data_IF_214375911912
#
_entry.id   IF_214375911912
#
_cell.length_a   1.000
_cell.length_b   1.000
_cell.length_c   1.000
_cell.angle_alpha   90.00
_cell.angle_beta   90.00
_cell.angle_gamma   90.00
#
_symmetry.space_group_name_H-M   'P 1'
#
loop_
_entity.id
_entity.type
_entity.pdbx_description
1 polymer ?
#
# COMPACT_ATOMS: atom_id res chain seq x y z
N UNK A 1 -9.90 -37.36 39.45
CA UNK A 1 -11.53 -36.43 39.40
C UNK A 1 -10.43 -35.89 37.81
N UNK A 2 -11.17 -35.90 37.06
CA UNK A 2 -10.47 -35.11 35.97
C UNK A 2 -12.24 -34.94 34.89
N UNK A 3 -11.86 -33.42 34.74
CA UNK A 3 -12.66 -32.47 34.42
C UNK A 3 -12.67 -32.86 32.68
N UNK A 4 -13.82 -32.56 32.10
CA UNK A 4 -14.62 -32.88 30.52
C UNK A 4 -14.65 -31.60 30.26
N UNK A 5 -13.53 -31.11 29.31
CA UNK A 5 -13.44 -29.83 28.99
C UNK A 5 -15.15 -29.76 27.66
N UNK A 6 -15.53 -28.75 28.02
CA UNK A 6 -16.98 -28.00 27.42
C UNK A 6 -16.68 -27.78 26.01
N UNK A 7 -17.29 -28.84 25.28
CA UNK A 7 -17.37 -28.47 23.74
C UNK A 7 -18.25 -27.28 23.34
N UNK A 8 -17.84 -26.85 22.11
CA UNK A 8 -18.37 -25.55 21.88
C UNK A 8 -19.68 -26.28 21.53
N UNK A 9 -21.39 -25.67 21.88
CA UNK A 9 -22.59 -26.04 22.10
C UNK A 9 -22.98 -26.56 20.50
N UNK A 10 -23.12 -27.91 20.06
CA UNK A 10 -23.79 -28.10 19.07
C UNK A 10 -25.39 -27.54 18.59
N UNK A 11 -25.93 -26.85 19.85
CA UNK A 11 -27.09 -25.85 19.57
C UNK A 11 -27.19 -24.63 18.98
N UNK A 12 -25.41 -24.23 19.24
CA UNK A 12 -25.45 -22.56 18.38
C UNK A 12 -25.34 -23.26 16.98
N UNK A 13 -24.51 -24.23 16.86
CA UNK A 13 -23.97 -24.43 15.30
C UNK A 13 -25.48 -25.04 14.61
N UNK A 14 -26.14 -25.54 15.30
CA UNK A 14 -27.70 -25.93 14.80
C UNK A 14 -28.54 -24.87 14.36
N UNK A 15 -28.50 -23.78 15.08
CA UNK A 15 -28.98 -23.01 15.18
C UNK A 15 -28.52 -21.77 14.21
N UNK A 16 -27.10 -21.22 13.76
CA UNK A 16 -26.86 -21.17 12.62
C UNK A 16 -27.14 -21.65 11.28
N UNK A 17 -27.50 -22.93 11.31
CA UNK A 17 -27.61 -23.32 10.16
C UNK A 17 -29.04 -23.33 9.46
N UNK A 18 -30.14 -23.56 11.07
CA UNK A 18 -31.39 -22.89 11.13
C UNK A 18 -31.86 -21.27 10.17
N UNK A 19 -30.82 -20.86 10.73
CA UNK A 19 -30.84 -19.45 9.92
C UNK A 19 -30.02 -19.16 8.39
N UNK A 20 -29.40 -20.45 8.31
CA UNK A 20 -28.90 -20.37 6.81
C UNK A 20 -29.98 -20.89 6.07
N UNK A 21 -30.71 -21.81 6.75
CA UNK A 21 -32.08 -22.37 5.83
C UNK A 21 -32.99 -21.79 5.73
N UNK A 22 -33.82 -20.88 6.79
CA UNK A 22 -34.61 -19.93 6.65
C UNK A 22 -34.18 -18.88 5.60
N UNK A 23 -32.68 -18.47 5.44
CA UNK A 23 -32.42 -16.90 4.57
C UNK A 23 -32.74 -17.30 2.78
N UNK A 24 -32.20 -19.38 3.25
CA UNK A 24 -32.25 -19.55 2.10
C UNK A 24 -34.01 -19.91 1.31
N UNK A 25 -34.33 -20.78 2.19
CA UNK A 25 -36.12 -20.98 2.34
C UNK A 25 -36.62 -19.26 1.76
N UNK A 26 -36.75 -18.65 2.09
CA UNK A 26 -36.78 -16.80 2.05
C UNK A 26 -36.94 -16.39 0.48
N UNK A 27 -35.50 -16.35 0.38
CA UNK A 27 -35.37 -15.62 -1.08
C UNK A 27 -35.84 -16.40 -2.10
N UNK A 28 -36.00 -17.88 -1.43
CA UNK A 28 -37.34 -18.74 -2.61
C UNK A 28 -38.27 -18.58 -2.67
N UNK A 29 -39.02 -18.15 -1.48
CA UNK A 29 -40.26 -17.91 -1.49
C UNK A 29 -40.38 -16.01 -2.20
N UNK A 30 -39.65 -15.41 -1.81
CA UNK A 30 -39.51 -13.84 -2.49
C UNK A 30 -39.20 -13.92 -3.87
N UNK A 31 -38.49 -15.11 -4.83
CA UNK A 31 -37.91 -15.37 -5.93
C UNK A 31 -39.48 -15.97 -6.63
N UNK A 32 -40.37 -17.02 -6.01
CA UNK A 32 -41.40 -17.27 -6.43
C UNK A 32 -43.03 -16.53 -5.98
N UNK A 33 -42.23 -15.52 -5.57
CA UNK A 33 -44.07 -13.97 -5.47
C UNK A 33 -44.74 -14.69 -4.69
N UNK A 34 -44.61 -15.64 -3.66
CA UNK A 34 -45.41 -16.18 -2.30
C UNK A 34 -44.51 -15.45 -1.04
N UNK A 35 -43.53 -14.85 -0.95
CA UNK A 35 -43.43 -13.90 0.20
C UNK A 35 -43.04 -12.06 -0.69
N UNK A 36 -43.19 -11.33 0.42
CA UNK A 36 -43.69 -9.71 0.09
C UNK A 36 -42.04 -9.76 0.14
N UNK A 37 -41.06 -8.97 -0.55
CA UNK A 37 -39.56 -8.48 -0.21
C UNK A 37 -39.60 -7.16 -0.10
N UNK A 38 -38.47 -6.70 0.77
CA UNK A 38 -38.66 -5.19 1.35
C UNK A 38 -37.55 -4.46 0.43
N UNK A 39 -38.03 -3.87 -0.65
CA UNK A 39 -37.29 -3.27 -1.73
C UNK A 39 -36.96 -2.04 -1.68
N UNK A 40 -35.74 -1.47 -1.58
CA UNK A 40 -35.42 -0.14 -1.03
C UNK A 40 -34.50 0.29 -2.27
N UNK A 41 -34.82 0.47 -3.24
CA UNK A 41 -34.59 1.02 -4.61
C UNK A 41 -33.66 2.37 -4.40
N UNK A 42 -33.79 3.16 -3.35
CA UNK A 42 -32.73 4.27 -2.93
C UNK A 42 -31.72 3.21 -1.94
N UNK A 43 -31.50 2.69 -1.61
CA UNK A 43 -30.05 1.91 -0.78
C UNK A 43 -29.63 0.78 -1.94
N UNK A 44 -30.44 0.28 -2.87
CA UNK A 44 -30.02 -0.48 -4.19
C UNK A 44 -29.08 0.78 -5.15
N UNK A 45 -28.87 2.16 -5.09
CA UNK A 45 -28.49 3.22 -5.94
C UNK A 45 -27.44 3.27 -4.68
N UNK A 46 -27.01 3.61 -4.03
CA UNK A 46 -26.09 3.30 -2.94
C UNK A 46 -25.29 2.94 -3.42
N UNK A 47 -25.61 1.68 -3.14
CA UNK A 47 -24.44 0.52 -3.45
C UNK A 47 -24.24 0.50 -4.58
N UNK A 48 -24.95 0.71 -5.86
CA UNK A 48 -24.67 0.63 -6.80
C UNK A 48 -23.44 2.17 -7.05
N UNK A 49 -23.36 2.99 -6.49
CA UNK A 49 -22.52 3.94 -6.39
C UNK A 49 -21.43 3.65 -5.92
N UNK A 50 -21.47 2.77 -4.16
CA UNK A 50 -20.74 1.95 -4.00
C UNK A 50 -18.82 1.38 -4.61
N UNK A 51 -20.14 0.22 -5.37
CA UNK A 51 -19.19 -0.62 -6.29
C UNK A 51 -18.56 0.25 -7.28
N UNK A 52 -18.98 0.78 -8.19
CA UNK A 52 -18.90 1.96 -8.99
C UNK A 52 -17.34 2.78 -8.70
N UNK A 53 -17.41 3.52 -7.27
CA UNK A 53 -16.54 4.27 -6.54
C UNK A 53 -15.46 2.83 -6.54
N UNK A 54 -15.44 1.89 -5.96
CA UNK A 54 -14.65 1.17 -5.28
C UNK A 54 -13.87 0.31 -6.53
N UNK A 55 -14.30 0.25 -7.97
CA UNK A 55 -13.32 -0.26 -9.09
C UNK A 55 -13.11 0.98 -9.69
N UNK A 56 -13.91 2.02 -9.87
CA UNK A 56 -12.86 3.33 -10.41
C UNK A 56 -11.51 3.51 -9.41
N UNK A 57 -11.50 3.60 -8.21
CA UNK A 57 -10.36 3.89 -6.95
C UNK A 57 -9.24 2.81 -7.28
N UNK A 58 -9.98 1.33 -7.34
CA UNK A 58 -9.06 0.34 -7.73
C UNK A 58 -8.00 0.35 -9.15
N UNK A 59 -8.72 0.90 -10.07
CA UNK A 59 -8.14 0.88 -11.06
C UNK A 59 -7.06 2.13 -11.10
N UNK A 60 -7.60 3.44 -10.44
CA UNK A 60 -6.66 4.44 -10.26
C UNK A 60 -5.42 4.14 -9.31
N UNK A 61 -5.45 3.14 -8.18
CA UNK A 61 -4.37 2.33 -8.15
C UNK A 61 -3.63 2.04 -8.56
N UNK A 62 -4.25 1.16 -9.47
CA UNK A 62 -3.17 0.22 -10.12
C UNK A 62 -2.34 0.82 -11.38
N UNK A 63 -3.11 1.54 -12.16
CA UNK A 63 -2.68 3.13 -13.24
C UNK A 63 -1.72 3.95 -12.18
N UNK A 64 -1.80 4.14 -11.37
CA UNK A 64 -0.38 4.59 -10.15
C UNK A 64 0.73 3.70 -9.94
N UNK A 65 0.15 2.77 -9.69
CA UNK A 65 1.27 1.78 -9.40
C UNK A 65 2.13 1.54 -10.57
N UNK A 66 1.47 0.86 -11.89
CA UNK A 66 2.38 1.14 -13.03
C UNK A 66 3.35 2.37 -13.73
N UNK A 67 2.40 3.39 -13.27
CA UNK A 67 3.21 4.83 -13.37
C UNK A 67 4.34 4.84 -12.74
N UNK A 68 4.46 4.22 -11.46
CA UNK A 68 5.32 4.80 -10.42
C UNK A 68 7.03 3.57 -11.20
N UNK A 69 6.09 2.61 -11.78
CA UNK A 69 6.88 1.08 -12.33
C UNK A 69 7.97 2.15 -13.73
N UNK A 70 6.93 2.88 -14.33
CA UNK A 70 7.87 3.18 -15.31
C UNK A 70 8.49 4.31 -15.04
N UNK A 71 8.37 5.21 -13.77
CA UNK A 71 9.65 6.15 -13.31
C UNK A 71 10.24 5.54 -12.93
N UNK A 72 10.35 4.53 -12.21
CA UNK A 72 11.80 3.43 -11.68
C UNK A 72 12.56 3.06 -13.08
N UNK A 73 11.70 2.59 -14.38
CA UNK A 73 12.01 1.95 -15.56
C UNK A 73 13.07 2.98 -15.92
N UNK A 74 12.51 4.35 -16.08
CA UNK A 74 13.62 5.36 -16.40
C UNK A 74 14.02 6.01 -16.28
N UNK A 75 14.69 5.73 -14.22
CA UNK A 75 15.44 6.02 -13.86
C UNK A 75 16.28 5.22 -14.17
N UNK A 76 16.05 3.79 -13.89
CA UNK A 76 17.35 2.77 -14.48
C UNK A 76 18.14 3.11 -15.73
N UNK A 77 17.09 3.56 -16.57
CA UNK A 77 17.83 3.59 -18.25
C UNK A 77 18.45 5.10 -18.06
N UNK A 78 18.29 6.16 -17.49
CA UNK A 78 19.01 7.02 -17.49
C UNK A 78 20.46 6.95 -16.73
N UNK A 79 20.15 6.56 -15.41
CA UNK A 79 21.81 6.29 -14.54
C UNK A 79 22.61 5.17 -15.45
N UNK A 80 21.84 4.16 -16.09
CA UNK A 80 22.89 3.65 -17.35
C UNK A 80 23.79 4.29 -18.66
N UNK A 81 22.85 5.27 -18.91
CA UNK A 81 23.12 6.25 -20.26
C UNK A 81 24.44 7.34 -19.34
N UNK A 82 23.87 7.93 -18.33
CA UNK A 82 24.82 8.78 -17.10
C UNK A 82 26.09 7.81 -17.14
N UNK A 83 26.31 6.40 -16.71
CA UNK A 83 27.20 5.66 -16.22
C UNK A 83 28.43 5.63 -17.64
N UNK A 84 27.59 5.58 -18.68
CA UNK A 84 28.24 5.20 -20.21
C UNK A 84 28.96 6.25 -20.57
N UNK A 85 28.17 7.72 -20.13
CA UNK A 85 29.06 8.98 -20.09
C UNK A 85 30.19 8.98 -19.27
N UNK A 86 30.10 8.98 -18.10
CA UNK A 86 31.17 9.16 -16.96
C UNK A 86 32.48 8.05 -17.53
N UNK A 87 31.88 6.44 -17.63
CA UNK A 87 33.22 5.78 -18.13
C UNK A 87 33.74 6.27 -19.76
N UNK A 88 33.18 7.05 -20.20
CA UNK A 88 33.99 7.42 -21.59
C UNK A 88 34.68 8.74 -21.29
N UNK A 89 34.27 9.40 -20.05
CA UNK A 89 34.83 10.69 -19.55
C UNK A 89 36.02 10.80 -19.22
N UNK A 90 37.58 11.74 -19.88
CA UNK A 90 38.56 11.60 -19.62
C UNK A 90 38.71 12.27 -18.51
N UNK A 91 39.52 11.92 -17.53
CA UNK A 91 40.22 12.84 -16.29
C UNK A 91 40.55 14.39 -16.54
N UNK A 92 41.43 14.70 -17.45
CA UNK A 92 42.12 15.77 -17.84
C UNK A 92 40.46 16.53 -19.25
N UNK A 93 39.33 15.86 -19.09
CA UNK A 93 38.63 16.83 -20.08
C UNK A 93 38.04 17.92 -18.99
N UNK A 94 37.36 18.84 -19.37
CA UNK A 94 36.63 19.78 -18.89
C UNK A 94 35.50 19.40 -18.43
N UNK A 95 35.19 20.00 -16.84
CA UNK A 95 34.13 19.43 -16.65
C UNK A 95 33.75 17.95 -16.00
N UNK A 96 35.02 17.45 -15.89
CA UNK A 96 34.85 16.01 -15.46
C UNK A 96 34.08 15.60 -13.93
N UNK A 97 34.54 16.62 -12.78
CA UNK A 97 33.76 17.09 -11.89
C UNK A 97 33.35 16.85 -11.34
N UNK A 98 32.23 18.11 -12.19
CA UNK A 98 30.74 18.23 -12.60
C UNK A 98 29.96 17.56 -13.16
N UNK A 99 30.51 16.86 -14.24
CA UNK A 99 29.93 16.01 -15.07
C UNK A 99 29.37 14.87 -13.84
N UNK A 100 30.30 14.29 -12.98
CA UNK A 100 30.19 13.52 -12.11
C UNK A 100 28.97 14.05 -10.61
N UNK A 101 29.31 15.04 -10.46
CA UNK A 101 28.35 15.89 -9.53
C UNK A 101 26.64 15.70 -10.32
N UNK A 102 26.69 15.80 -11.62
CA UNK A 102 25.63 16.02 -12.28
C UNK A 102 24.88 14.54 -12.19
N UNK A 103 25.78 13.46 -12.68
CA UNK A 103 24.56 12.21 -12.47
C UNK A 103 24.58 12.26 -10.85
N UNK A 104 25.47 12.15 -9.95
CA UNK A 104 24.99 12.03 -8.13
C UNK A 104 22.98 12.96 -8.52
N UNK A 105 23.80 13.85 -8.17
CA UNK A 105 22.33 15.07 -8.41
C UNK A 105 20.95 15.08 -9.61
N UNK A 106 21.46 14.09 -10.37
CA UNK A 106 20.13 13.38 -11.85
C UNK A 106 19.38 12.44 -10.47
N UNK A 107 20.39 11.45 -9.97
CA UNK A 107 19.98 10.42 -9.27
C UNK A 107 19.15 10.49 -8.21
N UNK A 108 20.15 11.51 -7.39
CA UNK A 108 18.86 12.07 -6.44
C UNK A 108 17.50 12.84 -6.66
N UNK A 109 17.59 13.43 -7.39
CA UNK A 109 16.29 13.52 -8.10
C UNK A 109 15.04 12.66 -8.72
N UNK A 110 15.82 11.66 -9.42
CA UNK A 110 15.15 10.63 -9.67
C UNK A 110 14.39 10.01 -8.26
N UNK A 111 15.32 9.80 -7.25
CA UNK A 111 15.00 9.17 -5.85
C UNK A 111 13.80 10.15 -5.33
N UNK A 112 13.85 11.48 -4.74
CA UNK A 112 13.20 11.79 -4.07
C UNK A 112 11.99 12.25 -5.03
N UNK A 113 11.86 12.30 -6.69
CA UNK A 113 10.71 12.01 -7.34
C UNK A 113 9.82 10.72 -7.24
N UNK A 114 10.52 9.55 -7.06
CA UNK A 114 9.90 8.28 -6.92
C UNK A 114 9.32 8.20 -5.67
N UNK A 115 10.00 8.53 -4.37
CA UNK A 115 9.27 8.68 -2.77
C UNK A 115 8.29 9.38 -2.99
N UNK A 116 8.28 10.25 -3.52
CA UNK A 116 7.25 11.52 -3.41
C UNK A 116 5.98 11.24 -3.87
N UNK A 117 5.80 10.50 -5.40
CA UNK A 117 4.57 9.97 -5.54
C UNK A 117 4.34 8.77 -5.04
N UNK A 118 4.86 8.09 -4.42
CA UNK A 118 4.25 7.20 -3.38
C UNK A 118 4.08 7.51 -2.14
N UNK A 119 4.67 8.43 -1.38
CA UNK A 119 4.29 8.77 -0.10
C UNK A 119 2.88 9.65 -0.30
N UNK A 120 3.17 11.06 -1.03
CA UNK A 120 2.08 12.09 -1.76
C UNK A 120 0.62 11.50 -2.42
N UNK A 121 0.89 10.99 -2.96
CA UNK A 121 -0.13 10.66 -4.21
C UNK A 121 -0.89 9.35 -3.79
N UNK A 122 0.22 8.27 -3.96
CA UNK A 122 -0.38 7.17 -3.93
C UNK A 122 -0.89 6.61 -2.91
N UNK A 123 -0.28 6.54 -1.84
CA UNK A 123 -0.67 6.39 -0.26
C UNK A 123 -1.71 7.35 -0.09
N UNK A 124 -2.47 8.37 -0.64
CA UNK A 124 -3.54 9.13 -0.36
C UNK A 124 -4.76 8.06 -0.82
N UNK A 125 -4.69 7.40 -2.22
CA UNK A 125 -5.49 6.26 -2.70
C UNK A 125 -5.46 5.22 -1.98
N UNK A 126 -4.49 4.55 -1.09
CA UNK A 126 -4.23 3.62 -0.90
C UNK A 126 -4.99 3.33 0.89
N UNK A 127 -4.95 4.78 1.55
CA UNK A 127 -5.26 5.24 2.45
C UNK A 127 -6.94 5.50 2.31
N UNK A 128 -7.79 5.92 1.02
CA UNK A 128 -9.17 5.81 1.08
C UNK A 128 -9.44 4.79 0.61
N UNK A 129 -8.98 3.78 -0.26
CA UNK A 129 -8.71 2.09 -0.58
C UNK A 129 -9.67 1.17 0.62
N UNK A 130 -8.53 1.69 1.23
CA UNK A 130 -8.93 0.75 2.72
C UNK A 130 -9.99 0.51 3.45
N UNK A 131 -10.49 1.64 3.14
CA UNK A 131 -12.29 1.58 3.82
C UNK A 131 -13.39 0.99 3.47
N UNK A 132 -12.94 0.83 2.36
CA UNK A 132 -13.89 -0.10 1.12
C UNK A 132 -13.82 -1.63 1.69
N UNK A 133 -13.25 -2.24 1.91
CA UNK A 133 -13.74 -3.72 2.15
C UNK A 133 -14.37 -3.81 3.52
N UNK A 134 -14.65 -3.29 4.69
CA UNK A 134 -15.24 -3.31 6.05
C UNK A 134 -16.70 -2.35 5.52
N UNK A 135 -16.51 -1.24 4.92
CA UNK A 135 -18.06 -0.77 3.96
C UNK A 135 -18.98 -2.02 3.47
N UNK A 136 -17.97 -2.50 2.40
CA UNK A 136 -18.62 -3.74 1.83
C UNK A 136 -19.57 -4.92 2.47
N UNK A 137 -18.58 -5.41 3.70
CA UNK A 137 -18.99 -6.25 5.03
C UNK A 137 -19.91 -6.12 5.20
N UNK A 138 -20.29 -4.80 5.93
CA UNK A 138 -21.40 -4.33 6.72
C UNK A 138 -22.76 -4.23 5.64
N UNK A 139 -22.54 -3.54 4.64
CA UNK A 139 -23.70 -3.88 3.45
C UNK A 139 -24.34 -5.20 3.30
N UNK A 140 -22.63 -6.48 2.98
CA UNK A 140 -23.46 -7.67 2.97
C UNK A 140 -24.13 -8.43 4.52
N UNK A 141 -23.52 -7.43 5.71
CA UNK A 141 -24.32 -8.12 6.70
C UNK A 141 -26.00 -7.35 6.68
N UNK A 142 -25.86 -6.19 6.70
CA UNK A 142 -27.26 -5.56 6.00
C UNK A 142 -28.37 -6.11 5.23
N UNK A 143 -27.85 -7.01 4.35
CA UNK A 143 -28.88 -7.62 3.42
C UNK A 143 -29.25 -8.93 4.17
N UNK A 144 -28.05 -9.43 4.90
CA UNK A 144 -28.25 -11.07 5.51
C UNK A 144 -29.40 -10.49 6.55
N UNK A 145 -29.59 -9.30 7.21
CA UNK A 145 -30.71 -8.64 8.31
C UNK A 145 -31.32 -8.63 8.21
N UNK A 146 -31.70 -8.10 6.70
CA UNK A 146 -33.04 -7.54 5.85
C UNK A 146 -33.85 -8.90 5.42
N UNK A 147 -33.10 -10.21 5.39
CA UNK A 147 -33.84 -10.98 5.32
C UNK A 147 -33.86 -12.18 6.36
N UNK A 148 -33.19 -11.57 7.29
CA UNK A 148 -33.68 -12.11 9.08
C UNK A 148 -34.80 -11.61 9.35
N UNK A 149 -35.10 -10.19 9.22
CA UNK A 149 -36.31 -9.66 9.02
C UNK A 149 -37.62 -10.00 8.67
N UNK A 150 -37.42 -9.98 7.40
CA UNK A 150 -38.17 -10.39 6.71
C UNK A 150 -38.86 -11.87 6.77
N UNK A 151 -37.89 -13.22 7.58
CA UNK A 151 -38.67 -14.24 7.48
C UNK A 151 -38.99 -13.83 9.29
N UNK A 152 -38.74 -13.18 9.97
CA UNK A 152 -39.78 -13.41 11.26
C UNK A 152 -41.04 -12.66 11.33
N UNK A 153 -40.78 -11.43 10.39
CA UNK A 153 -42.03 -11.07 9.71
C UNK A 153 -43.51 -11.76 9.84
N UNK A 154 -42.62 -12.19 8.12
CA UNK A 154 -43.56 -13.82 7.91
C UNK A 154 -44.05 -14.99 9.07
N UNK A 155 -43.10 -15.17 9.68
CA UNK A 155 -42.64 -16.38 11.05
C UNK A 155 -44.11 -15.45 11.81
N UNK A 156 -43.95 -14.36 12.31
CA UNK A 156 -45.26 -14.22 13.33
C UNK A 156 -46.60 -13.58 12.83
N UNK A 157 -46.50 -13.75 11.27
CA UNK A 157 -48.07 -13.06 10.71
C UNK A 157 -48.21 -14.62 10.61
N UNK A 158 -47.88 -15.65 10.31
CA UNK A 158 -48.17 -16.63 10.13
C UNK A 158 -48.80 -17.24 10.86
N UNK A 159 -48.30 -17.00 12.77
CA UNK A 159 -48.97 -17.70 13.69
C UNK A 159 -50.06 -16.91 14.16
N UNK A 160 -50.12 -15.28 13.71
CA UNK A 160 -51.78 -14.74 13.98
C UNK A 160 -52.25 -15.25 12.91
N UNK A 161 -52.66 -15.65 11.73
CA UNK A 161 -53.67 -15.98 11.05
C UNK A 161 -54.40 -17.44 11.51
N UNK A 162 -53.02 -18.25 12.49
CA UNK A 162 -53.23 -19.38 12.68
C UNK A 162 -55.14 -19.82 13.54
N UNK A 163 -55.53 -20.57 13.21
CA UNK A 163 -57.17 -21.44 13.87
C UNK A 163 -56.93 -21.62 15.20
N UNK A 164 -55.27 -22.04 15.61
CA UNK A 164 -55.32 -22.46 17.11
C UNK A 164 -53.96 -21.31 18.05
N UNK A 165 -54.49 -20.43 18.18
CA UNK A 165 -53.28 -19.79 18.81
C UNK A 165 -52.71 -20.26 20.29
N UNK A 166 -51.78 -20.18 19.91
CA UNK A 166 -50.48 -20.09 21.23
C UNK A 166 -49.77 -18.96 21.69
N UNK A 167 -50.25 -18.31 22.69
CA UNK A 167 -50.26 -17.15 22.56
C UNK A 167 -48.64 -17.43 23.43
N UNK A 168 -47.82 -18.10 23.73
CA UNK A 168 -46.55 -17.84 24.07
C UNK A 168 -45.74 -18.14 22.92
N UNK A 169 -46.13 -19.03 21.87
CA UNK A 169 -45.18 -19.25 20.85
C UNK A 169 -45.54 -17.53 19.93
N UNK A 170 -47.06 -16.84 19.88
CA UNK A 170 -47.19 -15.39 19.66
C UNK A 170 -45.79 -14.87 19.83
N UNK A 171 -45.96 -14.43 21.66
CA UNK A 171 -44.97 -13.64 22.12
C UNK A 171 -43.57 -13.61 21.81
N UNK A 172 -43.58 -15.29 21.82
CA UNK A 172 -42.18 -15.17 21.22
C UNK A 172 -41.86 -15.03 19.53
N UNK A 173 -42.55 -14.99 18.66
CA UNK A 173 -42.21 -14.41 17.64
C UNK A 173 -42.00 -13.13 17.21
N UNK A 174 -43.36 -12.41 18.19
CA UNK A 174 -43.18 -10.58 18.47
C UNK A 174 -41.57 -10.44 18.80
N UNK A 175 -41.27 -11.02 19.85
CA UNK A 175 -40.10 -10.80 20.85
C UNK A 175 -38.82 -10.66 19.43
N UNK A 176 -38.59 -12.19 18.77
CA UNK A 176 -37.88 -12.51 17.95
C UNK A 176 -38.11 -11.65 16.75
N UNK A 177 -38.90 -10.57 16.11
CA UNK A 177 -39.46 -9.61 14.68
C UNK A 177 -38.65 -8.49 15.64
N UNK A 178 -39.12 -8.14 16.68
CA UNK A 178 -38.91 -7.05 17.36
C UNK A 178 -36.90 -7.16 17.19
N UNK A 179 -36.36 -8.40 17.72
CA UNK A 179 -34.48 -8.29 17.97
C UNK A 179 -34.12 -8.04 16.16
N UNK A 180 -34.77 -8.78 15.61
CA UNK A 180 -34.60 -8.90 14.13
C UNK A 180 -34.58 -7.44 13.18
N UNK A 181 -36.14 -6.61 14.05
CA UNK A 181 -35.94 -5.10 13.46
C UNK A 181 -35.02 -4.25 13.69
N UNK A 182 -34.60 -4.40 14.84
CA UNK A 182 -33.55 -3.42 15.94
C UNK A 182 -32.30 -3.90 15.03
N UNK A 183 -31.70 -5.15 15.18
CA UNK A 183 -30.24 -4.91 13.90
C UNK A 183 -30.38 -4.70 12.26
N UNK A 184 -31.69 -5.03 11.83
CA UNK A 184 -31.54 -4.14 10.83
C UNK A 184 -31.75 -2.92 10.48
N UNK A 185 -32.47 -2.76 11.23
CA UNK A 185 -32.99 -0.69 11.19
C UNK A 185 -31.39 -0.25 11.78
N UNK A 186 -30.30 -0.56 12.80
CA UNK A 186 -29.36 -0.09 13.15
C UNK A 186 -28.54 -0.14 11.86
N UNK A 187 -28.35 -0.96 11.12
CA UNK A 187 -27.19 -1.55 10.08
C UNK A 187 -27.45 -0.84 9.47
N UNK A 188 -28.94 -0.61 8.69
CA UNK A 188 -29.62 0.69 7.36
C UNK A 188 -29.14 1.92 7.92
N UNK A 189 -29.89 2.46 9.05
CA UNK A 189 -29.37 4.19 9.21
C UNK A 189 -27.93 4.05 8.80
N UNK A 190 -27.00 3.57 9.55
CA UNK A 190 -25.88 3.27 9.88
C UNK A 190 -24.87 3.61 7.95
N UNK A 191 -25.61 2.93 7.70
CA UNK A 191 -24.86 2.89 6.42
C UNK A 191 -25.92 3.34 4.80
N UNK A 192 -26.51 4.17 5.00
CA UNK A 192 -27.53 5.03 4.57
C UNK A 192 -26.85 6.39 5.07
N UNK A 193 -26.59 6.54 6.44
CA UNK A 193 -25.55 7.96 6.83
C UNK A 193 -23.41 8.08 6.05
N UNK A 194 -23.40 6.88 6.19
CA UNK A 194 -21.88 6.62 5.43
C UNK A 194 -22.11 6.43 4.07
N UNK A 195 -22.35 5.95 3.65
CA UNK A 195 -22.46 5.75 1.81
C UNK A 195 -22.54 6.92 0.82
N UNK A 196 -23.53 8.38 1.12
CA UNK A 196 -23.73 9.07 0.51
C UNK A 196 -22.43 9.56 1.01
N UNK A 197 -21.83 10.13 2.15
CA UNK A 197 -20.27 10.97 2.69
C UNK A 197 -19.21 9.67 1.91
N UNK A 198 -19.36 9.17 1.81
CA UNK A 198 -18.00 8.09 0.92
C UNK A 198 -18.17 8.61 -0.23
N UNK A 199 -19.20 8.26 -0.92
CA UNK A 199 -19.71 8.78 -2.37
C UNK A 199 -18.82 10.19 -2.72
N UNK A 200 -19.49 11.23 -1.19
CA UNK A 200 -18.90 12.82 -2.32
C UNK A 200 -17.39 12.76 -1.71
N UNK A 201 -17.08 11.86 -0.98
CA UNK A 201 -15.37 12.33 -0.52
C UNK A 201 -14.52 12.00 -1.57
N UNK A 202 -15.38 11.05 -2.69
CA UNK A 202 -14.04 10.85 -3.90
C UNK A 202 -13.43 11.85 -4.54
N UNK A 203 -14.20 13.11 -4.92
CA UNK A 203 -13.98 14.22 -5.34
C UNK A 203 -12.31 14.72 -5.22
N UNK A 204 -12.42 15.29 -3.60
CA UNK A 204 -11.61 15.29 -2.39
C UNK A 204 -10.39 14.52 -2.81
N UNK A 205 -10.26 13.19 -2.82
CA UNK A 205 -9.06 12.76 -3.11
C UNK A 205 -8.87 12.02 -4.24
N UNK A 206 -9.40 12.45 -4.90
CA UNK A 206 -8.72 12.44 -6.73
C UNK A 206 -8.35 13.79 -7.00
N UNK A 207 -8.80 15.25 -6.75
CA UNK A 207 -8.56 16.47 -6.61
C UNK A 207 -7.05 16.46 -5.90
N UNK A 208 -6.74 16.03 -4.67
CA UNK A 208 -5.70 15.83 -3.87
C UNK A 208 -4.15 15.14 -4.40
N UNK A 209 -4.94 13.83 -4.63
CA UNK A 209 -3.58 12.45 -5.20
C UNK A 209 -3.38 13.17 -6.71
N UNK A 210 -3.99 14.03 -7.48
CA UNK A 210 -3.63 14.60 -8.80
C UNK A 210 -2.76 15.79 -8.68
N UNK A 211 -3.30 16.69 -8.05
CA UNK A 211 -2.99 18.18 -7.13
C UNK A 211 -1.01 17.61 -7.04
N UNK A 212 -1.00 16.76 -5.89
CA UNK A 212 0.37 16.18 -5.71
C UNK A 212 1.00 15.48 -6.55
N UNK A 213 0.64 14.56 -7.45
CA UNK A 213 1.25 13.96 -8.62
C UNK A 213 1.73 15.54 -9.73
N UNK A 214 0.68 16.14 -9.94
CA UNK A 214 1.44 17.75 -10.87
C UNK A 214 2.05 18.24 -10.33
N UNK A 215 1.81 18.57 -8.96
CA UNK A 215 2.92 19.59 -8.39
C UNK A 215 4.45 18.47 -7.83
N UNK A 216 4.68 17.60 -8.10
CA UNK A 216 5.68 16.65 -7.75
C UNK A 216 6.36 16.35 -9.29
N UNK A 217 5.43 16.01 -9.88
CA UNK A 217 5.72 16.52 -11.36
C UNK A 217 6.65 17.67 -12.03
N UNK A 218 5.72 18.68 -11.48
CA UNK A 218 6.56 20.27 -12.36
C UNK A 218 7.80 20.50 -11.53
N UNK A 219 7.81 20.51 -9.75
CA UNK A 219 9.35 20.42 -9.72
C UNK A 219 10.48 19.38 -9.98
N UNK A 220 9.68 18.21 -10.45
CA UNK A 220 10.80 17.06 -11.03
C UNK A 220 11.53 17.79 -12.27
N UNK A 221 10.44 18.15 -13.13
CA UNK A 221 10.91 18.57 -14.72
C UNK A 221 11.71 19.73 -14.91
N UNK A 222 11.51 20.72 -13.22
CA UNK A 222 12.08 21.93 -13.58
C UNK A 222 13.72 21.93 -13.14
N UNK A 223 13.80 21.20 -12.39
CA UNK A 223 15.16 20.63 -11.43
C UNK A 223 16.01 19.94 -12.27
N UNK A 224 15.44 18.74 -13.12
CA UNK A 224 15.79 18.11 -14.24
C UNK A 224 15.82 18.88 -15.66
N UNK A 225 15.64 20.11 -15.62
CA UNK A 225 16.01 21.32 -16.59
C UNK A 225 17.01 21.54 -16.65
N UNK A 226 17.63 22.09 -15.55
CA UNK A 226 18.72 22.59 -15.27
C UNK A 226 20.06 21.62 -14.80
N UNK A 227 19.71 20.51 -14.85
CA UNK A 227 20.62 19.56 -14.98
C UNK A 227 20.98 19.14 -16.10
N UNK A 228 19.67 19.57 -16.94
CA UNK A 228 20.28 18.97 -18.53
C UNK A 228 20.65 20.18 -19.21
N UNK A 229 20.21 21.27 -18.96
CA UNK A 229 21.61 22.67 -18.96
C UNK A 229 22.82 22.53 -19.03
N UNK A 230 22.94 22.66 -17.80
CA UNK A 230 24.35 22.43 -17.13
C UNK A 230 25.42 21.00 -18.54
N UNK A 231 24.19 20.19 -18.15
CA UNK A 231 25.21 19.03 -19.62
C UNK A 231 25.64 19.80 -20.39
N UNK A 232 24.49 20.54 -21.28
CA UNK A 232 24.53 20.82 -22.47
C UNK A 232 26.32 21.95 -22.13
N UNK A 233 25.87 22.61 -21.31
CA UNK A 233 27.13 23.92 -21.46
C UNK A 233 28.29 22.84 -20.85
N UNK A 234 28.34 22.34 -20.68
CA UNK A 234 29.85 21.41 -20.04
C UNK A 234 30.09 20.81 -21.65
N UNK A 235 29.51 19.61 -22.45
CA UNK A 235 29.50 19.97 -23.71
C UNK A 235 30.13 20.85 -24.67
N UNK A 236 29.66 22.07 -24.54
CA UNK A 236 29.90 22.95 -25.06
C UNK A 236 31.40 23.58 -24.97
N UNK A 237 31.76 23.20 -23.73
CA UNK A 237 32.75 24.11 -23.25
C UNK A 237 33.79 22.83 -23.39
N UNK A 238 33.76 21.77 -23.45
CA UNK A 238 34.60 20.55 -23.56
C UNK A 238 35.06 20.82 -25.23
N UNK A 239 33.94 20.89 -26.15
CA UNK A 239 34.39 21.03 -27.45
C UNK A 239 35.58 22.62 -27.49
N UNK A 240 34.99 23.38 -26.80
CA UNK A 240 35.97 24.94 -26.65
C UNK A 240 37.42 24.61 -26.29
N UNK A 241 37.48 23.50 -25.46
CA UNK A 241 38.73 23.00 -25.02
C UNK A 241 39.37 22.32 -26.41
N UNK A 242 38.81 21.23 -26.91
CA UNK A 242 39.12 20.94 -28.21
C UNK A 242 39.86 21.20 -29.19
N UNK A 243 39.04 22.57 -29.65
CA UNK A 243 39.38 23.61 -30.90
C UNK A 243 40.31 24.50 -30.31
N UNK A 244 40.75 24.47 -28.75
CA UNK A 244 41.76 25.42 -28.65
C UNK A 244 43.22 24.81 -28.72
N UNK A 245 42.86 23.53 -27.98
CA UNK A 245 43.98 22.29 -27.99
C UNK A 245 44.50 22.24 -29.72
N UNK A 246 43.46 22.01 -30.24
CA UNK A 246 44.04 21.92 -31.59
C UNK A 246 44.76 22.95 -32.79
N UNK A 247 44.57 24.61 -32.42
CA UNK A 247 44.92 25.43 -32.95
C UNK A 247 46.68 25.44 -32.24
N UNK A 248 46.84 25.73 -30.89
CA UNK A 248 47.92 25.45 -30.46
C UNK A 248 49.48 24.41 -30.98
N UNK A 249 48.49 23.44 -31.37
CA UNK A 249 49.47 22.15 -31.96
C UNK A 249 49.27 22.77 -33.41
N UNK A 250 48.74 23.45 -34.28
CA UNK A 250 48.72 23.95 -35.24
C UNK A 250 49.78 24.47 -35.33
N UNK A 251 50.12 25.64 -34.55
CA UNK A 251 51.08 26.47 -34.83
C UNK A 251 52.09 26.10 -34.15
N UNK A 252 52.60 25.52 -33.03
CA UNK A 252 53.72 24.32 -32.80
C UNK A 252 54.30 23.80 -33.99
N UNK A 253 53.38 22.81 -35.08
CA UNK A 253 54.00 22.08 -36.02
C UNK A 253 54.36 22.99 -37.03
N UNK A 254 54.22 23.94 -37.22
CA UNK A 254 54.69 25.05 -38.13
C UNK A 254 55.79 25.81 -38.08
N UNK A 255 56.49 25.88 -36.39
CA UNK A 255 57.80 26.36 -36.15
C UNK A 255 58.88 25.64 -36.02
N UNK A 256 58.96 23.88 -36.34
CA UNK A 256 59.97 23.34 -36.63
C UNK A 256 60.81 23.20 -38.29
N UNK A 257 60.10 23.64 -39.13
CA UNK A 257 60.19 23.52 -40.49
C UNK A 257 61.16 24.54 -41.07
N UNK A 258 62.16 24.73 -40.66
CA UNK A 258 63.40 25.77 -40.86
C UNK A 258 64.29 25.94 -40.27
N UNK A 259 65.30 25.37 -40.83
CA UNK A 259 67.20 25.19 -40.14
C UNK A 259 67.57 25.17 -42.16
N UNK A 260 68.08 26.67 -42.06
CA UNK A 260 69.09 26.75 -42.92
C UNK A 260 70.23 28.52 -42.86
N UNK A 261 70.88 28.41 -42.45
CA UNK A 261 72.54 29.48 -42.04
C UNK A 261 71.80 31.16 -42.93
N UNK A 262 72.43 31.38 -42.17
CA UNK A 262 72.92 32.92 -42.97
C UNK A 262 73.08 34.41 -42.17
N UNK A 263 74.15 34.89 -41.62
CA UNK A 263 74.85 35.73 -40.64
C UNK A 263 74.12 37.25 -40.51
N UNK A 264 74.18 37.88 -39.52
CA UNK A 264 74.43 38.98 -38.77
C UNK A 264 73.79 40.14 -38.72
N UNK A 265 73.99 40.39 -37.49
CA UNK A 265 73.97 41.93 -37.13
C UNK A 265 72.63 42.61 -35.99
N UNK A 266 73.09 42.95 -34.51
CA UNK A 266 72.90 44.06 -34.18
C UNK A 266 71.40 44.50 -33.55
N UNK A 267 71.41 44.69 -32.11
CA UNK A 267 70.64 45.28 -30.95
C UNK A 267 69.07 45.55 -31.59
N UNK A 268 68.27 45.18 -30.31
CA UNK A 268 67.70 46.06 -29.19
C UNK A 268 67.01 44.98 -28.38
N UNK A 269 67.04 45.44 -26.87
CA UNK A 269 66.25 45.69 -25.95
C UNK A 269 65.44 44.28 -25.65
N UNK A 270 65.54 43.17 -24.82
CA UNK A 270 64.48 42.61 -24.33
C UNK A 270 63.18 43.45 -23.22
N UNK A 271 62.11 43.18 -24.04
CA UNK A 271 60.96 43.02 -22.99
C UNK A 271 60.17 41.66 -23.46
N UNK A 272 60.23 41.21 -21.77
CA UNK A 272 59.10 40.05 -21.74
C UNK A 272 57.71 40.45 -22.01
N UNK A 273 57.04 39.36 -22.59
CA UNK A 273 55.45 39.71 -22.58
C UNK A 273 55.47 38.84 -20.78
N UNK A 274 54.48 39.81 -19.97
CA UNK A 274 53.77 38.94 -19.08
C UNK A 274 53.01 37.99 -18.98
N UNK A 275 53.30 36.86 -17.93
CA UNK A 275 51.88 36.05 -17.75
C UNK A 275 50.65 36.53 -17.66
N UNK A 276 49.28 36.35 -18.18
CA UNK A 276 48.32 36.41 -17.09
C UNK A 276 48.24 35.91 -15.93
N UNK A 277 47.60 36.49 -14.90
CA UNK A 277 47.74 35.85 -13.58
C UNK A 277 46.38 35.42 -13.40
N UNK A 278 46.03 34.42 -12.08
CA UNK A 278 44.78 33.81 -12.42
C UNK A 278 43.77 34.00 -12.54
N UNK A 279 42.09 34.18 -12.44
CA UNK A 279 40.80 34.93 -12.92
C UNK A 279 40.56 34.61 -11.50
N UNK A 280 39.95 36.03 -11.03
CA UNK A 280 39.45 36.19 -9.43
C UNK A 280 39.10 35.00 -8.51
N UNK A 281 39.13 35.20 -7.22
CA UNK A 281 38.63 34.32 -6.27
C UNK A 281 37.28 34.44 -6.02
N UNK A 282 37.02 33.70 -5.74
CA UNK A 282 35.22 33.40 -5.90
C UNK A 282 35.48 33.95 -3.98
N UNK A 283 34.24 34.23 -3.84
CA UNK A 283 33.83 35.13 -2.19
C UNK A 283 33.82 34.12 -1.49
N UNK A 284 33.95 33.95 -0.18
CA UNK A 284 34.01 32.63 0.76
C UNK A 284 32.20 32.41 0.74
N UNK A 285 31.90 30.86 1.54
CA UNK A 285 30.50 30.55 1.46
C UNK A 285 30.17 31.46 2.88
N UNK A 286 28.83 31.91 2.11
CA UNK A 286 28.35 32.96 3.21
C UNK A 286 27.25 31.93 4.22
N UNK A 287 28.02 31.97 5.54
CA UNK A 287 27.20 31.87 6.57
C UNK A 287 25.92 31.77 6.55
N UNK A 288 25.18 30.79 6.42
CA UNK A 288 23.71 30.66 7.28
C UNK A 288 23.50 31.42 8.44
N UNK A 289 22.42 32.09 8.79
CA UNK A 289 22.25 32.38 10.35
C UNK A 289 20.90 31.50 10.31
N UNK A 290 21.38 30.27 11.23
CA UNK A 290 20.23 29.54 11.61
C UNK A 290 19.39 30.37 12.79
N UNK A 291 18.54 29.80 13.96
CA UNK A 291 17.85 30.97 14.43
C UNK A 291 18.26 31.06 16.02
N UNK A 292 18.26 32.16 16.20
CA UNK A 292 18.04 32.88 17.88
C UNK A 292 16.99 31.99 18.89
N UNK A 293 17.49 31.79 19.53
CA UNK A 293 16.43 30.31 20.56
C UNK A 293 15.68 31.94 21.45
N UNK A 294 14.84 31.79 22.37
CA UNK A 294 14.41 32.40 23.09
C UNK A 294 14.09 30.79 24.51
N UNK A 295 15.40 30.99 24.83
CA UNK A 295 15.24 30.43 26.48
C UNK A 295 14.38 29.27 27.12
N UNK A 296 15.12 28.86 28.12
CA UNK A 296 14.92 27.91 29.23
C UNK A 296 14.66 26.10 28.41
N UNK A 297 15.33 25.50 29.58
CA UNK A 297 16.39 25.33 30.74
C UNK A 297 17.14 24.08 31.07
N UNK A 298 18.21 24.32 31.29
CA UNK A 298 19.18 23.05 32.34
C UNK A 298 19.52 21.58 31.20
N UNK A 299 20.74 21.55 30.80
CA UNK A 299 21.13 20.34 32.17
C UNK A 299 22.05 19.92 31.25
N UNK A 300 23.70 20.52 31.85
CA UNK A 300 24.77 20.05 31.38
C UNK A 300 25.32 18.83 32.14
N UNK A 301 26.36 17.58 31.67
CA UNK A 301 27.35 17.18 32.51
C UNK A 301 26.83 15.68 32.57
N UNK A 302 27.69 15.23 31.82
CA UNK A 302 28.95 13.76 31.68
C UNK A 302 28.39 12.64 32.29
N UNK A 303 29.29 11.57 31.47
CA UNK A 303 30.28 10.68 32.03
C UNK A 303 29.89 9.21 32.00
N UNK A 304 30.84 8.16 31.60
CA UNK A 304 30.87 6.89 31.02
C UNK A 304 30.66 5.90 32.44
N UNK A 305 30.30 4.77 32.61
CA UNK A 305 30.98 2.86 32.33
C UNK A 305 30.43 2.16 33.24
N UNK A 306 30.05 1.19 32.90
CA UNK A 306 30.39 -0.31 33.53
C UNK A 306 29.32 -0.59 34.61
N UNK A 307 28.48 -1.87 33.92
CA UNK A 307 27.80 -3.01 34.75
C UNK A 307 28.30 -3.45 36.19
N UNK A 308 27.26 -4.51 36.89
CA UNK A 308 25.88 -5.12 36.85
C UNK A 308 25.25 -5.37 37.88
N UNK A 309 23.91 -5.41 38.38
CA UNK A 309 23.73 -6.60 39.27
C UNK A 309 22.06 -6.63 39.40
N UNK A 310 21.11 -7.86 39.29
CA UNK A 310 20.71 -8.71 39.94
C UNK A 310 19.41 -7.91 40.80
N UNK A 311 18.14 -8.33 40.45
CA UNK A 311 17.06 -9.36 40.76
C UNK A 311 16.24 -9.23 40.50
N UNK A 312 15.26 -10.31 40.13
CA UNK A 312 14.30 -10.80 40.68
C UNK A 312 12.64 -10.26 39.67
N UNK A 313 11.85 -11.27 39.16
CA UNK A 313 11.35 -12.24 38.77
C UNK A 313 9.82 -12.60 38.87
N UNK A 314 9.51 -12.98 37.72
CA UNK A 314 8.40 -14.26 37.92
C UNK A 314 7.94 -15.02 36.49
N UNK A 315 8.35 -15.62 35.63
CA UNK A 315 8.15 -17.17 35.88
C UNK A 315 6.69 -17.23 35.39
N UNK A 316 5.88 -18.28 34.76
CA UNK A 316 6.35 -19.32 34.41
C UNK A 316 5.35 -19.75 32.63
N UNK A 317 5.24 -20.68 32.11
CA UNK A 317 6.05 -21.22 31.54
C UNK A 317 6.64 -21.77 30.26
N UNK A 318 7.71 -22.52 29.39
CA UNK A 318 8.17 -23.12 28.11
C UNK A 318 8.08 -24.45 29.17
N UNK A 319 7.09 -25.73 27.88
CA UNK A 319 7.99 -26.80 27.39
C UNK A 319 7.27 -27.14 26.52
N UNK A 320 8.28 -27.51 25.47
CA UNK A 320 8.83 -28.66 24.31
C UNK A 320 8.50 -29.59 24.74
N UNK A 321 7.87 -30.31 23.02
CA UNK A 321 8.52 -29.81 21.71
C UNK A 321 8.30 -30.72 20.62
N UNK A 322 9.01 -30.45 19.40
CA UNK A 322 9.20 -31.23 18.22
C UNK A 322 8.67 -32.26 17.79
N UNK A 323 8.18 -32.28 16.15
CA UNK A 323 9.25 -31.96 14.98
C UNK A 323 8.80 -31.81 13.85
N UNK A 324 9.57 -31.29 13.34
CA UNK A 324 9.66 -30.53 11.84
C UNK A 324 8.71 -31.31 10.65
N UNK A 325 8.52 -30.69 9.62
CA UNK A 325 8.66 -31.05 8.35
C UNK A 325 8.65 -29.18 7.54
N UNK A 326 9.16 -28.82 6.84
CA UNK A 326 9.38 -28.13 5.77
C UNK A 326 8.71 -27.07 5.56
N UNK A 327 9.80 -25.84 4.68
CA UNK A 327 9.30 -24.33 4.32
C UNK A 327 9.07 -22.99 4.66
N UNK A 328 10.35 -22.66 5.50
CA UNK A 328 10.17 -21.34 6.37
C UNK A 328 9.65 -20.36 4.90
N UNK A 329 8.12 -20.21 4.94
CA UNK A 329 7.95 -19.00 3.77
C UNK A 329 6.94 -17.93 4.88
N UNK A 330 7.63 -17.07 4.91
CA UNK A 330 7.14 -16.10 5.97
C UNK A 330 5.48 -16.12 6.00
N UNK A 331 5.23 -16.30 7.22
CA UNK A 331 3.51 -16.42 7.44
C UNK A 331 3.23 -14.88 7.50
N UNK A 332 1.66 -15.15 7.01
CA UNK A 332 0.89 -14.30 6.98
C UNK A 332 0.75 -13.42 8.34
N UNK A 333 0.70 -12.30 8.41
CA UNK A 333 0.08 -11.41 9.56
C UNK A 333 -0.92 -12.07 10.38
N UNK A 334 -1.25 -12.63 11.96
CA UNK A 334 -2.50 -12.43 12.30
C UNK A 334 -2.48 -14.49 12.12
N UNK A 335 -1.31 -15.20 11.63
CA UNK A 335 -1.69 -16.57 11.35
C UNK A 335 -1.58 -17.50 12.81
N UNK A 336 -2.19 -17.99 12.86
CA UNK A 336 -2.48 -19.08 14.24
C UNK A 336 -2.17 -20.57 13.74
N UNK A 337 -2.97 -20.89 12.87
CA UNK A 337 -2.46 -22.44 12.73
C UNK A 337 -2.70 -23.10 11.02
N UNK A 338 -2.45 -24.01 10.76
CA UNK A 338 -3.01 -24.67 9.28
C UNK A 338 -4.17 -25.71 9.67
N UNK A 339 -4.90 -25.99 8.65
CA UNK A 339 -6.04 -26.97 8.56
C UNK A 339 -5.50 -26.91 7.15
N UNK A 340 -6.68 -28.58 6.81
CA UNK A 340 -6.65 -29.61 5.41
C UNK A 340 -8.46 -29.58 5.70
N UNK A 341 -8.56 -29.43 4.21
CA UNK A 341 -10.30 -29.21 4.35
C UNK A 341 -10.26 -30.99 3.74
N UNK A 342 -10.95 -31.48 4.34
CA UNK A 342 -11.76 -32.86 4.80
C UNK A 342 -13.29 -33.19 3.64
N UNK A 343 -13.49 -31.73 3.48
CA UNK A 343 -14.97 -31.73 2.92
C UNK A 343 -14.74 -30.79 1.86
N UNK A 344 -15.61 -30.88 0.60
CA UNK A 344 -15.87 -29.94 -0.35
C UNK A 344 -17.02 -28.73 0.13
N UNK A 345 -16.17 -27.44 -0.18
CA UNK A 345 -17.50 -26.12 0.37
C UNK A 345 -17.19 -25.38 -0.89
N UNK A 346 -18.13 -25.07 -1.33
CA UNK A 346 -18.62 -23.96 -2.26
C UNK A 346 -18.94 -22.71 -2.09
N UNK A 347 -18.46 -21.49 -2.33
CA UNK A 347 -18.29 -19.85 -1.61
C UNK A 347 -20.26 -19.87 -1.97
N UNK A 348 -20.88 -19.12 -1.23
CA UNK A 348 -22.26 -18.52 -1.13
C UNK A 348 -22.12 -16.92 -1.36
N UNK A 349 -21.39 -16.77 -1.39
CA UNK A 349 -21.23 -15.42 -1.11
C UNK A 349 -19.83 -15.10 -1.21
N UNK A 350 -19.10 -13.45 -1.25
CA UNK A 350 -17.93 -13.09 -2.24
C UNK A 350 -16.90 -12.58 -0.97
N UNK A 351 -17.47 -13.58 0.18
CA UNK A 351 -16.46 -13.33 2.06
C UNK A 351 -16.42 -14.58 1.79
N UNK A 352 -16.83 -15.57 1.71
CA UNK A 352 -16.84 -16.67 1.68
C UNK A 352 -15.78 -17.73 0.52
N UNK A 353 -14.65 -18.20 1.69
CA UNK A 353 -13.36 -19.34 0.94
C UNK A 353 -14.04 -20.86 0.87
N UNK A 354 -14.14 -20.68 -1.09
CA UNK A 354 -13.80 -22.05 -1.20
C UNK A 354 -13.12 -23.00 -1.38
N UNK A 355 -13.31 -24.35 -0.65
CA UNK A 355 -12.71 -25.21 -0.57
C UNK A 355 -12.66 -26.35 -1.02
N UNK A 356 -11.42 -27.39 -1.54
CA UNK A 356 -11.71 -28.84 -2.01
C UNK A 356 -10.69 -29.34 -1.52
N UNK A 357 -11.32 -30.73 -1.37
CA UNK A 357 -10.89 -31.77 -0.52
C UNK A 357 -9.26 -31.97 -0.81
N UNK A 358 -8.56 -31.48 0.73
CA UNK A 358 -7.16 -31.88 0.18
C UNK A 358 -6.06 -30.66 0.31
N UNK A 359 -7.29 -29.30 0.33
CA UNK A 359 -6.77 -28.05 0.11
C UNK A 359 -6.08 -27.81 1.70
N UNK A 360 -5.09 -26.81 1.48
CA UNK A 360 -4.29 -26.24 3.06
C UNK A 360 -4.34 -24.79 2.97
N UNK A 361 -5.20 -24.45 4.25
CA UNK A 361 -5.62 -23.54 4.47
C UNK A 361 -5.07 -22.74 5.69
N UNK A 362 -4.34 -21.84 5.50
CA UNK A 362 -3.57 -20.90 6.87
C UNK A 362 -4.40 -20.09 7.60
N UNK A 363 -5.40 -20.19 8.52
CA UNK A 363 -6.13 -19.89 9.40
C UNK A 363 -5.38 -18.80 10.17
N UNK A 364 -6.65 -17.30 10.23
CA UNK A 364 -6.01 -16.40 10.44
C UNK A 364 -6.88 -15.93 11.76
N UNK A 365 -6.91 -14.93 12.46
CA UNK A 365 -7.38 -13.83 13.76
C UNK A 365 -8.43 -13.25 13.22
N UNK A 366 -9.28 -13.14 13.44
CA UNK A 366 -10.19 -12.13 13.08
C UNK A 366 -9.65 -10.67 13.78
N UNK A 367 -9.71 -9.72 12.98
CA UNK A 367 -9.03 -7.85 13.47
C UNK A 367 -10.09 -7.89 13.82
N UNK A 368 -11.28 -8.01 14.06
CA UNK A 368 -12.70 -7.45 15.52
C UNK A 368 -13.07 -9.11 15.64
N UNK A 369 -12.62 -9.47 17.34
CA UNK A 369 -13.01 -10.81 17.87
C UNK A 369 -14.91 -10.48 17.19
N UNK A 370 -15.96 -9.71 17.62
CA UNK A 370 -16.65 -9.74 17.68
C UNK A 370 -17.56 -10.21 15.99
N UNK A 371 -16.53 -10.14 15.01
CA UNK A 371 -17.10 -10.42 13.43
C UNK A 371 -16.84 -11.88 13.32
N UNK A 372 -16.25 -12.21 14.19
CA UNK A 372 -16.17 -13.79 14.20
C UNK A 372 -17.36 -14.83 14.49
N UNK A 373 -17.98 -15.53 13.06
CA UNK A 373 -19.11 -15.84 13.47
C UNK A 373 -18.95 -17.23 14.09
N UNK A 374 -19.90 -18.06 15.24
CA UNK A 374 -19.55 -19.17 15.56
C UNK A 374 -19.35 -20.57 15.07
N UNK A 375 -18.61 -21.54 14.53
CA UNK A 375 -18.49 -22.15 13.82
C UNK A 375 -17.69 -21.85 12.37
N UNK A 376 -16.82 -20.49 12.05
CA UNK A 376 -16.48 -19.98 10.84
C UNK A 376 -15.31 -19.93 11.34
N UNK A 377 -14.05 -20.43 10.39
CA UNK A 377 -13.02 -19.44 10.64
C UNK A 377 -12.25 -18.28 9.35
N UNK A 378 -11.51 -17.58 9.74
CA UNK A 378 -10.72 -16.75 8.38
C UNK A 378 -9.45 -17.42 7.82
N UNK A 379 -9.33 -17.33 6.76
CA UNK A 379 -8.10 -17.80 6.53
C UNK A 379 -7.84 -17.45 4.62
N UNK A 380 -6.72 -17.99 4.30
CA UNK A 380 -6.38 -18.28 3.13
C UNK A 380 -5.96 -19.70 2.68
N UNK A 381 -5.83 -19.72 1.20
CA UNK A 381 -4.91 -21.02 0.91
C UNK A 381 -3.72 -20.53 0.80
N UNK A 382 -2.94 -21.76 1.38
CA UNK A 382 -1.32 -21.55 1.51
C UNK A 382 -0.79 -21.38 0.10
N UNK A 383 -1.74 -22.59 -0.73
CA UNK A 383 -0.96 -22.01 -2.16
C UNK A 383 -0.92 -20.75 -2.98
N UNK A 384 -1.86 -19.83 -2.23
CA UNK A 384 -2.47 -18.62 -2.74
C UNK A 384 -1.28 -18.15 -1.96
N UNK A 385 -1.26 -17.56 -0.69
CA UNK A 385 -0.17 -16.98 0.25
C UNK A 385 1.53 -17.60 -0.91
N UNK A 386 1.71 -18.86 -0.93
CA UNK A 386 3.06 -19.25 -1.31
C UNK A 386 3.18 -18.13 -2.74
N UNK A 387 2.54 -18.02 -3.81
CA UNK A 387 2.68 -17.59 -4.63
C UNK A 387 2.34 -16.03 -5.28
N UNK A 388 1.38 -15.51 -4.44
CA UNK A 388 1.25 -14.20 -4.54
C UNK A 388 1.44 -12.90 -3.32
N UNK A 389 1.75 -13.71 -2.13
CA UNK A 389 1.82 -13.38 -0.96
C UNK A 389 0.62 -12.00 -0.41
N UNK A 390 -0.46 -12.06 -0.91
CA UNK A 390 -1.36 -11.71 -1.03
C UNK A 390 -2.79 -11.75 -0.24
N UNK A 391 -2.91 -11.45 1.13
CA UNK A 391 -3.82 -11.02 2.25
C UNK A 391 -5.23 -11.00 1.46
N UNK A 392 -5.20 -10.35 0.31
CA UNK A 392 -6.49 -9.61 0.18
C UNK A 392 -7.78 -11.06 -0.68
N UNK A 393 -6.97 -12.09 -0.49
CA UNK A 393 -7.61 -13.67 -0.76
C UNK A 393 -8.18 -14.17 0.08
N UNK A 394 -8.20 -13.50 1.89
CA UNK A 394 -8.67 -14.35 2.95
C UNK A 394 -10.22 -14.17 2.85
N UNK A 395 -10.55 -14.96 2.87
CA UNK A 395 -12.01 -15.71 3.04
C UNK A 395 -12.80 -16.63 4.16
N UNK A 396 -13.72 -16.51 4.87
CA UNK A 396 -14.70 -17.14 5.78
C UNK A 396 -14.71 -18.44 5.52
N UNK A 397 -15.05 -19.78 6.54
CA UNK A 397 -14.85 -21.22 5.56
C UNK A 397 -15.36 -22.11 6.94
N UNK A 398 -16.61 -22.88 6.81
CA UNK A 398 -16.75 -23.88 7.79
C UNK A 398 -15.69 -24.19 8.55
N UNK A 399 -15.00 -24.40 10.17
CA UNK A 399 -14.36 -25.22 10.63
C UNK A 399 -14.34 -26.70 10.37
N UNK A 400 -15.93 -26.92 10.78
CA UNK A 400 -16.25 -28.46 10.37
C UNK A 400 -16.04 -29.19 9.29
N UNK A 401 -15.37 -28.50 8.21
CA UNK A 401 -15.04 -28.75 6.98
C UNK A 401 -13.79 -28.99 6.47
N UNK A 402 -12.81 -29.03 7.71
CA UNK A 402 -11.50 -29.26 8.13
C UNK A 402 -10.74 -30.00 8.93
N UNK A 403 -9.76 -29.82 8.72
CA UNK A 403 -9.01 -30.92 10.23
C UNK A 403 -7.71 -30.00 10.35
N UNK A 404 -7.37 -29.72 12.02
CA UNK A 404 -5.80 -29.36 12.07
C UNK A 404 -4.85 -30.05 11.44
N UNK A 405 -3.83 -29.73 11.02
CA UNK A 405 -2.75 -30.15 10.56
C UNK A 405 -1.35 -29.93 11.10
#
# INVERSE_FOLDING_TARGET
MAEIGKGVTAGKLASNVQKRLSRAQEKVMQKLGKADETRDAAFEEMVANFNKQMAEGTKLQKDLKAYMVAVKTMHEASRRLQDCLADMYEPDWFGKEETDALAEDTDTLWLEYHQNITDQSLLCVDTYLAQFPEIKARIAKRDRKMVDFDSARHHFASLQKSKKKDDAKIAKAEEELGRAQKIFEELNVELQDELPTLWDSRVGIYVNAFQKLASHQEKFHREMGKLTENLHDIMTKLEEQRELKRDVGAVSKKGEGKKSEGANHSDSATVAPKKPGPPPSRPPPRLTPSPDLRQHCADEDDDEDLVPATTKGSTSPTQQGTVANGSDGELPPGFLYKVKAVHEYTATDGDELELKVGDIVLVLAFDNPDEQDDGWLLGLKESNWLQKKDISTKGVFPENFTQKV
#
